data_IF_222554621222
#
_entry.id   IF_222554621222
#
_cell.length_a   1.000
_cell.length_b   1.000
_cell.length_c   1.000
_cell.angle_alpha   90.00
_cell.angle_beta   90.00
_cell.angle_gamma   90.00
#
_symmetry.space_group_name_H-M   'P 1'
#
loop_
_entity.id
_entity.type
_entity.pdbx_description
1 polymer ?
#
# COMPACT_ATOMS: atom_id res chain seq x y z
N UNK A 1 -2.60 -24.70 -13.97
CA UNK A 1 -1.26 -24.37 -13.79
C UNK A 1 -1.18 -23.58 -12.58
N UNK A 2 -0.10 -23.72 -11.26
CA UNK A 2 -0.53 -23.32 -10.02
C UNK A 2 -0.34 -21.79 -10.50
N UNK A 3 -0.99 -20.47 -8.90
CA UNK A 3 -1.31 -19.35 -9.31
C UNK A 3 0.32 -19.03 -8.89
N UNK A 4 0.45 -17.51 -8.92
CA UNK A 4 1.83 -16.93 -7.83
C UNK A 4 1.76 -17.13 -6.42
N UNK A 5 0.89 -17.44 -6.13
CA UNK A 5 0.90 -17.59 -4.07
C UNK A 5 0.99 -19.00 -4.25
N UNK A 6 0.69 -19.38 -4.89
CA UNK A 6 0.64 -21.41 -4.40
C UNK A 6 2.36 -21.94 -5.12
N UNK A 7 2.75 -21.37 -5.57
CA UNK A 7 4.17 -21.48 -6.28
C UNK A 7 5.27 -21.04 -4.95
N UNK A 8 4.51 -19.93 -4.63
CA UNK A 8 5.49 -19.35 -3.62
C UNK A 8 5.02 -19.99 -1.98
N UNK A 9 3.66 -20.06 -1.64
CA UNK A 9 3.46 -21.11 -0.52
C UNK A 9 3.34 -22.34 -0.34
N UNK A 10 3.45 -23.02 -1.80
CA UNK A 10 3.08 -24.51 -1.51
C UNK A 10 1.88 -24.89 -1.18
N UNK A 11 0.37 -24.51 -1.31
CA UNK A 11 -0.69 -24.25 -1.57
C UNK A 11 -1.47 -23.03 -1.57
N UNK A 12 -2.77 -23.61 -2.52
CA UNK A 12 -4.02 -22.69 -2.56
C UNK A 12 -4.04 -21.72 -1.88
N UNK A 13 -4.64 -20.54 -2.30
CA UNK A 13 -5.12 -19.61 -1.81
C UNK A 13 -6.47 -19.59 -2.02
N UNK A 14 -7.44 -19.78 -0.44
CA UNK A 14 -8.49 -20.10 -0.19
C UNK A 14 -9.48 -19.44 0.68
N UNK A 15 -8.89 -18.90 2.14
CA UNK A 15 -9.66 -18.40 2.83
C UNK A 15 -8.36 -17.52 4.08
N UNK A 16 -8.45 -16.44 5.12
CA UNK A 16 -7.72 -15.64 5.94
C UNK A 16 -7.16 -16.90 6.91
N UNK A 17 -8.56 -17.70 7.05
CA UNK A 17 -7.83 -18.88 8.40
C UNK A 17 -7.38 -19.85 7.85
N UNK A 18 -7.24 -20.37 6.40
CA UNK A 18 -6.63 -21.22 5.77
C UNK A 18 -5.31 -20.79 5.86
N UNK A 19 -5.08 -19.41 5.04
CA UNK A 19 -3.55 -19.10 5.13
C UNK A 19 -2.71 -18.85 6.74
N UNK A 20 -3.61 -18.23 7.41
CA UNK A 20 -2.97 -18.17 9.02
C UNK A 20 -2.75 -19.65 9.32
N UNK A 21 -3.52 -20.61 9.32
CA UNK A 21 -2.93 -21.98 9.31
C UNK A 21 -1.86 -22.12 8.81
N UNK A 22 -1.71 -22.12 7.96
CA UNK A 22 -0.35 -22.49 7.22
C UNK A 22 0.84 -21.95 7.08
N UNK A 23 0.62 -20.68 7.18
CA UNK A 23 2.05 -20.02 8.14
C UNK A 23 2.00 -19.30 8.82
N UNK A 24 3.42 -18.65 9.34
CA UNK A 24 3.75 -18.33 11.04
C UNK A 24 4.58 -17.19 10.54
N UNK A 25 4.22 -16.68 10.92
CA UNK A 25 4.69 -14.84 11.38
C UNK A 25 6.32 -14.94 12.72
N UNK A 26 7.15 -15.45 12.59
CA UNK A 26 8.06 -15.28 13.02
C UNK A 26 9.47 -14.31 13.60
N UNK A 27 8.64 -13.10 13.69
CA UNK A 27 9.84 -11.73 14.00
C UNK A 27 9.31 -10.91 12.67
N UNK A 28 10.26 -10.84 11.60
CA UNK A 28 10.28 -10.22 10.19
C UNK A 28 10.48 -11.32 9.26
N UNK A 29 9.72 -12.48 9.63
CA UNK A 29 10.09 -13.78 8.46
C UNK A 29 8.53 -14.60 8.43
N UNK A 30 8.60 -14.56 7.29
CA UNK A 30 7.03 -15.18 7.22
C UNK A 30 7.67 -16.89 6.75
N UNK A 31 7.35 -17.62 7.09
CA UNK A 31 7.50 -19.25 7.26
C UNK A 31 6.13 -19.79 7.01
N UNK A 32 6.26 -21.06 5.30
CA UNK A 32 4.94 -21.99 5.34
C UNK A 32 5.39 -23.42 5.63
N UNK A 33 4.28 -23.72 6.47
CA UNK A 33 4.23 -24.59 7.07
C UNK A 33 4.25 -26.14 6.00
N UNK A 34 3.71 -25.71 4.78
CA UNK A 34 3.70 -27.12 3.52
C UNK A 34 4.44 -27.15 3.01
N UNK A 35 5.69 -26.09 2.54
CA UNK A 35 6.71 -26.09 1.90
C UNK A 35 8.10 -26.25 2.52
N UNK A 36 7.90 -25.56 3.85
CA UNK A 36 9.11 -25.55 4.71
C UNK A 36 9.93 -24.03 4.24
N UNK A 37 9.49 -23.39 3.31
CA UNK A 37 10.46 -22.39 2.83
C UNK A 37 10.04 -21.13 3.52
N UNK A 38 10.76 -19.87 3.55
CA UNK A 38 10.79 -19.44 4.83
C UNK A 38 11.55 -17.84 3.81
N UNK A 39 10.72 -17.14 4.29
CA UNK A 39 11.29 -15.33 3.94
C UNK A 39 11.30 -14.58 4.73
N UNK A 40 12.74 -13.68 4.13
CA UNK A 40 12.10 -12.07 4.92
C UNK A 40 10.90 -11.38 4.78
N UNK A 41 9.68 -10.83 5.56
CA UNK A 41 9.19 -9.90 5.14
C UNK A 41 9.30 -8.51 5.36
N UNK A 42 10.70 -8.56 6.29
CA UNK A 42 10.62 -7.31 7.09
C UNK A 42 9.88 -6.43 7.94
N UNK A 43 10.11 -5.18 8.01
CA UNK A 43 9.12 -4.51 8.98
C UNK A 43 8.63 -3.28 8.22
N UNK A 44 6.80 -3.42 8.51
CA UNK A 44 6.02 -2.40 8.05
C UNK A 44 6.04 -1.10 9.02
N UNK A 45 5.89 -0.02 8.14
CA UNK A 45 5.97 0.91 9.11
C UNK A 45 4.67 2.20 8.41
N UNK A 46 4.26 2.49 9.13
CA UNK A 46 3.14 3.82 8.54
C UNK A 46 3.40 5.29 8.85
N UNK A 47 4.38 6.03 8.45
CA UNK A 47 4.68 7.83 8.79
C UNK A 47 4.04 8.39 8.01
N UNK A 48 3.99 9.41 8.69
CA UNK A 48 3.31 10.39 7.74
C UNK A 48 4.69 11.42 7.10
N UNK A 49 3.90 12.51 6.04
CA UNK A 49 4.93 13.32 5.43
C UNK A 49 5.64 13.86 6.03
N UNK A 50 5.24 14.60 7.26
CA UNK A 50 5.57 14.92 8.17
C UNK A 50 6.88 14.52 8.55
N UNK A 51 6.63 13.20 9.33
CA UNK A 51 7.67 12.73 9.90
C UNK A 51 8.77 12.66 8.85
N UNK A 52 8.26 11.99 7.84
CA UNK A 52 9.46 11.85 6.60
C UNK A 52 10.49 12.52 6.33
N UNK A 53 9.53 14.21 5.99
CA UNK A 53 10.14 15.52 5.53
C UNK A 53 11.18 15.67 6.94
N UNK A 54 10.90 15.48 8.01
CA UNK A 54 11.56 15.50 9.75
C UNK A 54 13.38 14.87 9.21
N UNK A 55 13.03 13.96 8.81
CA UNK A 55 14.18 12.64 8.63
C UNK A 55 15.30 13.42 8.48
N UNK A 56 16.74 13.11 8.61
CA UNK A 56 18.00 13.95 8.38
C UNK A 56 18.17 13.63 7.40
N UNK A 57 18.53 14.59 6.06
CA UNK A 57 19.51 14.62 4.93
C UNK A 57 20.71 13.69 5.31
N UNK A 58 20.64 12.39 5.12
CA UNK A 58 22.10 11.78 5.42
C UNK A 58 22.69 11.14 4.24
N UNK A 59 22.21 11.63 2.56
CA UNK A 59 23.10 11.14 2.06
C UNK A 59 23.95 12.38 1.33
N UNK A 60 25.06 12.17 1.17
CA UNK A 60 26.40 13.23 0.41
C UNK A 60 26.46 12.61 -1.25
N UNK A 61 26.15 13.85 -1.71
CA UNK A 61 26.22 13.53 -3.77
C UNK A 61 25.21 14.28 -4.62
N UNK A 62 25.64 14.06 -5.67
CA UNK A 62 25.10 15.08 -6.64
C UNK A 62 23.59 13.77 -7.11
N UNK A 63 22.41 14.51 -6.62
CA UNK A 63 20.77 14.31 -7.11
C UNK A 63 21.00 13.91 -8.98
N UNK A 64 20.55 12.29 -9.26
CA UNK A 64 20.42 12.40 -10.48
C UNK A 64 19.08 11.66 -10.29
N UNK A 65 18.09 12.28 -11.64
CA UNK A 65 17.58 11.76 -12.11
C UNK A 65 17.45 11.25 -13.46
N UNK A 66 16.85 10.34 -13.81
CA UNK A 66 16.91 9.64 -15.01
C UNK A 66 15.66 9.28 -15.74
N UNK A 67 14.95 8.73 -16.63
CA UNK A 67 13.99 7.85 -17.02
C UNK A 67 14.28 6.47 -17.44
N UNK A 68 13.50 5.50 -16.68
CA UNK A 68 14.12 3.95 -17.05
C UNK A 68 12.65 2.82 -17.03
N UNK A 69 12.72 2.90 -18.88
CA UNK A 69 11.68 2.36 -19.31
C UNK A 69 11.77 0.82 -18.72
N UNK A 70 11.01 -0.09 -17.99
CA UNK A 70 12.02 -1.42 -17.87
C UNK A 70 10.15 -1.92 -17.10
N UNK A 71 10.45 -3.19 -16.92
CA UNK A 71 9.26 -3.96 -16.14
C UNK A 71 9.87 -4.55 -14.43
N UNK A 72 8.93 -3.65 -13.97
CA UNK A 72 9.28 -3.43 -12.72
C UNK A 72 9.58 -4.53 -11.38
N UNK A 73 9.03 -5.74 -11.74
CA UNK A 73 9.61 -7.18 -11.68
C UNK A 73 10.76 -7.62 -11.97
N UNK A 74 11.11 -6.86 -12.85
CA UNK A 74 12.67 -7.36 -13.35
C UNK A 74 13.39 -6.71 -12.37
N UNK A 75 13.42 -5.40 -12.38
CA UNK A 75 14.59 -4.16 -11.88
C UNK A 75 13.91 -5.20 -10.22
N UNK A 76 13.22 -5.42 -10.03
CA UNK A 76 13.47 -5.59 -8.38
C UNK A 76 14.30 -7.25 -8.13
N UNK A 77 14.43 -8.22 -9.06
CA UNK A 77 15.29 -8.87 -9.40
C UNK A 77 16.90 -9.04 -9.49
N UNK A 78 16.70 -7.46 -10.13
CA UNK A 78 18.51 -7.24 -10.66
C UNK A 78 19.28 -6.90 -8.58
N UNK A 79 20.64 -7.93 -9.17
CA UNK A 79 21.44 -7.74 -7.67
C UNK A 79 21.45 -6.10 -7.53
N UNK A 80 21.62 -5.39 -8.25
CA UNK A 80 22.68 -4.14 -8.16
C UNK A 80 21.35 -3.36 -7.81
N UNK A 81 20.00 -3.31 -7.65
CA UNK A 81 18.92 -3.51 -6.35
C UNK A 81 18.93 -3.46 -5.59
N UNK A 82 19.55 -4.19 -4.78
CA UNK A 82 19.48 -4.82 -3.43
C UNK A 82 19.92 -3.55 -2.59
N UNK A 83 19.07 -3.58 -1.78
CA UNK A 83 18.37 -2.18 -0.57
C UNK A 83 18.58 -1.28 -1.11
N UNK A 84 17.81 -1.28 -2.35
CA UNK A 84 17.30 0.13 -3.29
C UNK A 84 15.48 0.24 -2.40
N UNK A 85 14.89 1.21 -2.66
CA UNK A 85 13.46 1.79 -2.77
C UNK A 85 13.14 1.91 -3.68
N UNK A 86 11.70 1.43 -3.80
CA UNK A 86 11.23 1.29 -4.67
C UNK A 86 9.39 2.04 -4.81
N UNK A 87 9.14 2.72 -5.06
CA UNK A 87 7.57 3.84 -4.48
C UNK A 87 7.15 2.86 -5.65
N UNK A 88 5.93 2.61 -4.85
CA UNK A 88 4.59 1.84 -5.62
C UNK A 88 3.27 2.21 -5.03
N UNK A 89 2.97 2.24 -6.60
CA UNK A 89 1.35 3.01 -6.73
C UNK A 89 0.20 2.21 -5.78
N UNK A 90 0.02 2.53 -4.68
CA UNK A 90 -0.78 1.59 -3.65
C UNK A 90 -2.22 2.15 -3.26
N UNK A 91 -3.30 1.46 -2.93
CA UNK A 91 -4.14 2.16 -1.89
C UNK A 91 -4.34 2.44 -0.69
N UNK A 92 -4.79 3.27 0.19
CA UNK A 92 -4.73 3.96 1.38
C UNK A 92 -4.42 2.69 2.53
N UNK A 93 -5.03 1.34 2.37
CA UNK A 93 -5.06 0.03 2.91
C UNK A 93 -3.86 -1.11 2.48
N UNK A 94 -2.70 -0.22 1.83
CA UNK A 94 -1.72 -0.98 1.44
C UNK A 94 -1.93 -2.54 1.04
N UNK A 95 -2.90 -2.82 -0.08
CA UNK A 95 -3.11 -3.67 -0.66
C UNK A 95 -3.63 -3.19 -2.14
N UNK A 96 -2.75 -3.52 -2.82
CA UNK A 96 -3.00 -3.64 -4.68
C UNK A 96 -4.40 -4.39 -5.26
N UNK A 97 -5.33 -3.96 -4.28
CA UNK A 97 -6.52 -4.61 -4.73
C UNK A 97 -7.34 -4.51 -6.14
N UNK A 98 -7.63 -4.77 -7.31
CA UNK A 98 -7.75 -4.29 -8.38
C UNK A 98 -9.21 -3.49 -8.46
N UNK A 99 -10.21 -3.55 -7.32
CA UNK A 99 -11.70 -3.11 -7.22
C UNK A 99 -11.96 -2.62 -5.96
N UNK A 100 -12.61 -1.14 -5.53
CA UNK A 100 -13.33 -1.42 -4.38
C UNK A 100 -14.05 -2.19 -4.16
N UNK A 101 -14.52 -3.09 -4.65
CA UNK A 101 -15.63 -4.52 -4.93
C UNK A 101 -14.59 -5.79 -4.20
N UNK A 102 -13.20 -5.79 -3.66
CA UNK A 102 -12.59 -6.87 -3.95
C UNK A 102 -12.07 -6.34 -2.44
N UNK A 103 -12.22 -7.17 -1.65
CA UNK A 103 -11.77 -6.80 0.12
C UNK A 103 -10.97 -8.00 0.43
N UNK A 104 -10.31 -7.81 1.46
CA UNK A 104 -8.55 -8.62 2.31
C UNK A 104 -8.96 -10.15 1.94
N UNK A 105 -10.73 -10.79 2.31
CA UNK A 105 -10.84 -11.96 2.00
C UNK A 105 -10.31 -12.48 1.00
N UNK A 106 -10.72 -11.64 -0.09
CA UNK A 106 -10.77 -12.25 -1.63
C UNK A 106 -9.27 -12.93 -1.78
N UNK A 107 -8.27 -12.28 -0.73
CA UNK A 107 -7.07 -12.78 -1.10
C UNK A 107 -5.94 -11.77 -1.97
N UNK A 108 -4.57 -12.06 -2.39
CA UNK A 108 -3.61 -11.64 -3.22
C UNK A 108 -3.20 -12.68 -3.74
N UNK A 109 -3.68 -13.45 -4.25
CA UNK A 109 -3.05 -14.22 -5.45
C UNK A 109 -3.95 -13.84 -6.85
N UNK A 110 -5.15 -13.05 -6.43
CA UNK A 110 -5.34 -12.80 -7.99
C UNK A 110 -4.48 -11.62 -8.52
N UNK A 111 -3.63 -11.22 -7.70
CA UNK A 111 -2.85 -9.64 -8.15
C UNK A 111 -2.05 -10.13 -9.75
N UNK A 112 -1.76 -11.10 -9.65
CA UNK A 112 -0.91 -12.08 -11.11
C UNK A 112 -1.98 -12.03 -12.34
N UNK A 113 -2.92 -11.56 -11.97
CA UNK A 113 -4.38 -11.19 -13.29
C UNK A 113 -4.32 -9.38 -13.26
N UNK A 114 -3.37 -8.91 -12.65
CA UNK A 114 -3.69 -7.11 -12.69
C UNK A 114 -2.14 -6.82 -13.44
N UNK A 115 -1.82 -6.41 -14.24
CA UNK A 115 -0.76 -6.33 -14.94
C UNK A 115 -0.22 -4.25 -14.24
N UNK A 116 -1.00 -3.53 -13.92
CA UNK A 116 -0.16 -2.50 -13.34
C UNK A 116 0.70 -2.75 -12.32
N UNK A 117 1.64 -1.39 -11.81
CA UNK A 117 2.51 -1.51 -11.28
C UNK A 117 2.73 -1.93 -10.16
N UNK A 118 1.36 -1.73 -9.04
CA UNK A 118 1.36 -1.85 -7.67
C UNK A 118 1.17 -3.38 -7.26
N UNK A 119 0.27 -4.46 -8.21
CA UNK A 119 0.51 -5.47 -8.40
C UNK A 119 1.27 -6.64 -8.50
N UNK A 120 2.35 -5.65 -9.51
CA UNK A 120 3.69 -6.17 -10.09
C UNK A 120 4.62 -6.16 -8.25
N UNK A 121 4.77 -4.81 -8.21
CA UNK A 121 5.30 -4.46 -6.77
C UNK A 121 5.40 -5.49 -5.61
N UNK A 122 3.85 -5.66 -5.24
CA UNK A 122 3.56 -6.51 -4.05
C UNK A 122 3.56 -7.76 -4.51
N UNK A 123 3.54 -8.51 -5.65
CA UNK A 123 4.07 -9.72 -6.37
C UNK A 123 5.77 -9.69 -6.11
N UNK A 124 6.44 -8.90 -6.24
CA UNK A 124 8.29 -9.01 -5.99
C UNK A 124 8.68 -9.30 -4.94
N UNK A 125 7.88 -8.89 -3.76
CA UNK A 125 8.05 -8.96 -2.59
C UNK A 125 6.87 -9.74 -2.03
N UNK A 126 6.55 -10.61 -2.57
CA UNK A 126 5.35 -11.59 -2.25
C UNK A 126 5.33 -11.86 -0.46
N UNK A 127 6.19 -12.41 0.16
CA UNK A 127 5.70 -12.70 1.36
C UNK A 127 5.64 -11.82 2.32
N UNK A 128 5.72 -10.32 1.81
CA UNK A 128 5.66 -9.00 2.80
C UNK A 128 4.19 -9.00 2.35
N UNK A 129 3.64 -8.79 1.31
CA UNK A 129 2.54 -8.56 0.33
C UNK A 129 1.26 -9.75 1.69
N UNK A 130 1.88 -10.96 1.65
CA UNK A 130 1.15 -12.18 2.30
C UNK A 130 0.71 -11.70 3.57
N UNK A 131 2.35 -11.02 4.37
CA UNK A 131 1.38 -10.45 5.90
C UNK A 131 1.10 -9.02 5.58
N UNK A 132 1.20 -8.40 5.00
CA UNK A 132 0.06 -6.76 4.77
C UNK A 132 -1.14 -7.49 4.90
N UNK A 133 -1.37 -8.79 4.50
CA UNK A 133 -2.78 -8.87 4.10
C UNK A 133 -3.66 -9.68 4.93
N UNK A 134 -2.75 -10.54 5.59
CA UNK A 134 -2.97 -11.83 6.46
C UNK A 134 -3.05 -11.72 7.99
N UNK A 135 -1.68 -11.12 8.32
CA UNK A 135 -0.97 -11.14 9.52
C UNK A 135 -0.42 -9.51 10.04
N UNK A 136 -0.44 -8.61 9.47
CA UNK A 136 -0.58 -7.32 10.09
C UNK A 136 -1.22 -6.67 11.06
N UNK A 137 -1.20 -6.35 12.28
CA UNK A 137 -1.79 -5.63 13.52
C UNK A 137 -2.56 -4.50 12.75
N UNK A 138 -3.42 -4.77 13.04
CA UNK A 138 -4.78 -3.43 13.13
C UNK A 138 -5.52 -3.25 14.23
N UNK A 139 -4.58 -2.29 15.14
CA UNK A 139 -5.87 -2.10 15.64
C UNK A 139 -6.27 -3.28 17.29
N UNK A 140 -4.85 -4.12 17.15
CA UNK A 140 -5.49 -5.52 18.14
C UNK A 140 -6.06 -6.33 17.43
N UNK A 141 -6.47 -6.52 15.86
CA UNK A 141 -6.64 -7.67 15.11
C UNK A 141 -5.63 -8.26 14.23
N UNK A 142 -5.57 -9.80 14.09
CA UNK A 142 -4.38 -9.94 13.21
C UNK A 142 -5.04 -10.14 11.79
N UNK A 143 -4.65 -9.61 10.91
CA UNK A 143 -4.39 -9.32 9.23
C UNK A 143 -5.83 -7.87 9.48
N UNK A 144 -5.81 -7.87 7.98
CA UNK A 144 -6.69 -6.60 7.30
C UNK A 144 -8.36 -7.56 6.99
N UNK A 145 -9.10 -7.13 7.27
CA UNK A 145 -10.42 -7.79 7.08
C UNK A 145 -11.76 -6.25 6.64
N UNK A 146 -12.48 -7.18 5.79
CA UNK A 146 -13.32 -5.61 5.19
C UNK A 146 -14.04 -4.75 6.64
N UNK A 147 -14.27 -5.11 7.57
CA UNK A 147 -14.28 -4.36 8.66
C UNK A 147 -13.59 -3.74 9.59
N UNK A 148 -11.90 -3.73 9.27
CA UNK A 148 -11.11 -3.53 9.71
C UNK A 148 -9.41 -3.39 9.22
N UNK A 149 -9.37 -2.38 8.64
CA UNK A 149 -8.41 -2.35 7.35
C UNK A 149 -7.52 -1.21 8.11
N UNK A 150 -6.09 -1.24 7.59
CA UNK A 150 -4.96 0.07 7.58
C UNK A 150 -5.75 1.43 6.71
N UNK A 151 -6.12 2.72 7.07
CA UNK A 151 -6.21 3.74 7.01
C UNK A 151 -4.84 4.70 6.61
N UNK A 152 -4.48 4.97 5.76
CA UNK A 152 -3.23 6.11 5.41
C UNK A 152 -3.58 7.59 5.55
N UNK A 153 -5.00 7.64 5.33
CA UNK A 153 -5.53 8.92 5.10
C UNK A 153 -6.18 9.39 6.70
N UNK A 154 -6.19 8.66 7.10
CA UNK A 154 -7.09 8.83 8.85
C UNK A 154 -6.57 10.03 9.81
N UNK A 155 -5.20 10.40 9.74
CA UNK A 155 -4.88 11.64 9.94
C UNK A 155 -5.34 13.40 8.86
N UNK A 156 -5.37 12.76 8.02
CA UNK A 156 -5.73 13.87 6.77
C UNK A 156 -7.49 13.49 6.86
N UNK A 157 -8.52 12.86 6.93
CA UNK A 157 -9.63 12.52 6.72
C UNK A 157 -10.09 13.36 8.24
N UNK A 158 -9.74 13.10 9.65
CA UNK A 158 -9.94 13.96 10.79
C UNK A 158 -9.58 15.40 10.65
N UNK A 159 -8.23 15.65 10.01
CA UNK A 159 -8.51 17.31 9.87
C UNK A 159 -8.85 18.18 9.03
N UNK A 160 -9.35 17.53 7.87
CA UNK A 160 -10.84 17.65 6.83
C UNK A 160 -12.21 17.94 7.52
N UNK A 161 -12.35 17.05 8.91
CA UNK A 161 -13.74 17.06 9.17
C UNK A 161 -14.35 16.17 8.97
N UNK A 162 -13.65 15.08 8.20
CA UNK A 162 -14.71 13.74 7.48
C UNK A 162 -15.03 12.47 9.03
N UNK A 163 -15.72 13.18 10.08
CA UNK A 163 -16.76 12.39 10.96
C UNK A 163 -17.41 11.91 10.15
N UNK A 164 -17.83 10.75 11.09
CA UNK A 164 -18.98 10.01 10.66
C UNK A 164 -18.95 9.44 9.35
N UNK A 165 -17.96 9.48 8.83
CA UNK A 165 -18.12 9.51 6.99
C UNK A 165 -19.05 10.75 5.88
N UNK A 166 -18.72 11.71 7.13
CA UNK A 166 -19.70 13.23 6.26
C UNK A 166 -19.40 13.26 4.89
N UNK A 167 -17.99 13.25 4.56
CA UNK A 167 -17.38 13.54 3.54
C UNK A 167 -16.79 12.32 2.76
N UNK A 168 -16.31 10.98 2.96
CA UNK A 168 -16.29 10.21 2.47
C UNK A 168 -16.45 8.83 3.23
N UNK A 169 -16.28 7.85 2.57
CA UNK A 169 -16.27 6.31 3.47
C UNK A 169 -14.96 5.59 2.88
N UNK A 170 -14.10 5.11 3.86
CA UNK A 170 -13.43 3.83 2.78
C UNK A 170 -13.77 2.61 2.68
N UNK A 171 -13.63 2.32 1.43
CA UNK A 171 -14.12 1.16 0.73
C UNK A 171 -13.00 0.02 0.26
N UNK A 172 -12.61 -0.48 1.00
CA UNK A 172 -11.67 -1.67 0.71
C UNK A 172 -10.24 -0.83 0.00
N UNK A 173 -9.54 0.18 0.87
CA UNK A 173 -8.76 1.07 0.63
C UNK A 173 -9.03 2.61 -0.20
N UNK A 174 -10.11 2.26 -1.24
CA UNK A 174 -10.81 3.33 -1.42
C UNK A 174 -11.38 4.25 -1.04
N UNK A 175 -10.62 5.83 -1.50
CA UNK A 175 -11.45 7.24 -0.83
C UNK A 175 -12.80 6.84 -2.11
N UNK A 176 -14.24 7.23 -0.96
CA UNK A 176 -15.73 6.94 -1.56
C UNK A 176 -15.91 7.93 -1.14
N UNK A 177 -16.42 9.55 -2.24
CA UNK A 177 -17.53 10.45 -1.72
C UNK A 177 -18.35 10.37 -1.24
N UNK A 178 -19.43 10.63 -0.45
CA UNK A 178 -20.56 11.16 -0.53
C UNK A 178 -21.99 11.06 -1.49
N UNK A 179 -21.40 12.47 -1.73
CA UNK A 179 -21.58 13.25 -2.86
C UNK A 179 -21.03 13.72 -3.62
N UNK A 180 -21.03 14.58 -4.57
CA UNK A 180 -20.66 15.98 -5.17
C UNK A 180 -20.11 16.77 -4.00
N UNK A 181 -21.18 17.63 -3.57
CA UNK A 181 -21.14 18.19 -2.11
C UNK A 181 -20.44 17.80 -1.14
N UNK A 182 -19.79 16.96 -0.81
CA UNK A 182 -18.65 16.41 -0.02
C UNK A 182 -17.27 16.90 -0.88
N UNK A 183 -17.16 16.49 -2.11
CA UNK A 183 -15.92 17.51 -2.64
C UNK A 183 -15.75 18.64 -3.08
N UNK A 184 -17.14 19.06 -3.50
CA UNK A 184 -16.87 20.71 -2.83
C UNK A 184 -16.80 21.44 -1.64
N UNK A 185 -16.88 20.95 -0.96
CA UNK A 185 -16.58 21.23 0.78
C UNK A 185 -15.15 21.35 0.64
N UNK A 186 -14.54 19.57 0.52
CA UNK A 186 -13.21 19.86 0.58
C UNK A 186 -12.05 20.72 -0.20
N UNK A 187 -13.05 20.86 -1.54
CA UNK A 187 -12.20 22.14 -2.13
C UNK A 187 -12.27 23.38 -2.12
N UNK A 188 -13.09 23.88 -1.17
CA UNK A 188 -13.85 25.31 -0.19
C UNK A 188 -12.83 25.25 0.71
N UNK A 189 -12.28 23.90 1.75
CA UNK A 189 -11.73 24.31 2.24
C UNK A 189 -10.46 24.57 2.59
N UNK A 190 -10.00 23.23 1.34
CA UNK A 190 -8.54 23.85 0.84
C UNK A 190 -8.23 25.39 -0.10
N UNK A 191 -9.55 25.96 -0.64
CA UNK A 191 -8.90 26.94 -1.42
C UNK A 191 -8.98 28.02 -0.45
N UNK A 192 -9.70 28.08 0.56
CA UNK A 192 -9.48 29.13 1.78
C UNK A 192 -8.27 28.93 3.16
N UNK A 193 -7.34 28.07 2.47
CA UNK A 193 -6.47 27.84 3.74
C UNK A 193 -5.33 28.04 2.93
N UNK A 194 -4.42 28.63 4.13
CA UNK A 194 -2.79 29.21 4.23
C UNK A 194 -2.42 28.44 3.49
N UNK A 195 -1.20 28.57 3.09
CA UNK A 195 0.39 27.73 2.62
C UNK A 195 0.49 27.26 3.73
N UNK A 196 0.83 27.72 5.21
CA UNK A 196 1.30 26.47 5.77
C UNK A 196 0.11 25.83 6.41
N UNK A 197 -1.20 26.07 6.38
CA UNK A 197 -2.62 24.98 6.46
C UNK A 197 -2.52 23.93 5.67
N UNK A 198 -2.21 24.31 4.51
CA UNK A 198 -2.31 23.06 3.08
C UNK A 198 -0.82 22.44 3.16
N UNK A 199 0.59 23.04 4.07
CA UNK A 199 1.86 21.94 4.29
C UNK A 199 1.45 21.31 5.45
N UNK A 200 0.98 21.53 6.34
CA UNK A 200 0.04 20.91 7.93
C UNK A 200 -0.81 19.86 7.15
N UNK A 201 -1.67 20.19 6.22
CA UNK A 201 -2.64 18.57 5.87
C UNK A 201 -1.57 17.87 5.02
N UNK A 202 -0.81 18.75 3.89
CA UNK A 202 -0.45 17.08 3.18
C UNK A 202 0.44 16.34 4.01
N UNK A 203 1.32 16.96 5.34
CA UNK A 203 2.14 16.60 6.43
C UNK A 203 0.97 15.40 7.02
N UNK A 204 -0.13 15.50 7.18
CA UNK A 204 -0.51 14.11 7.66
C UNK A 204 -0.92 13.45 7.44
N UNK A 205 -0.90 13.22 5.80
CA UNK A 205 -0.71 12.19 4.73
C UNK A 205 0.17 11.08 4.64
N UNK A 206 -0.27 9.70 5.42
CA UNK A 206 0.46 8.63 5.57
C UNK A 206 0.72 7.80 4.90
N UNK A 207 2.22 7.03 4.75
CA UNK A 207 2.21 5.92 3.75
C UNK A 207 2.86 4.81 4.44
N UNK A 208 2.53 3.25 3.27
CA UNK A 208 3.12 2.07 4.14
C UNK A 208 4.64 2.45 3.80
N UNK A 209 5.75 1.76 4.73
CA UNK A 209 7.33 1.80 4.07
C UNK A 209 7.36 -0.09 4.77
N UNK A 210 7.38 -0.50 3.94
CA UNK A 210 7.85 -2.00 3.91
C UNK A 210 9.46 -2.19 3.66
N UNK A 211 10.26 -1.91 5.12
CA UNK A 211 12.01 -2.20 5.42
C UNK A 211 12.26 -3.28 5.28
N UNK A 212 13.35 -3.83 4.00
CA UNK A 212 13.85 -4.80 3.86
C UNK A 212 13.04 -6.13 3.53
N UNK A 213 12.12 -6.36 2.58
CA UNK A 213 11.08 -7.15 2.05
C UNK A 213 12.53 -8.05 1.24
N UNK A 214 12.29 -9.05 1.42
CA UNK A 214 13.12 -10.20 0.57
C UNK A 214 11.80 -10.41 -1.13
N UNK A 215 12.85 -10.00 -1.88
CA UNK A 215 12.49 -10.08 -3.43
C UNK A 215 12.25 -11.52 -3.70
N UNK A 216 11.23 -12.52 -4.05
CA UNK A 216 10.72 -13.56 -3.78
C UNK A 216 10.42 -14.20 -5.08
N UNK A 217 10.67 -13.42 -6.09
CA UNK A 217 11.07 -13.61 -7.29
C UNK A 217 12.38 -14.37 -8.15
N UNK A 218 12.32 -15.24 -9.37
CA UNK A 218 13.50 -15.73 -9.36
C UNK A 218 14.46 -16.31 -8.56
N UNK A 219 14.49 -17.26 -7.34
CA UNK A 219 15.18 -17.41 -6.05
C UNK A 219 15.94 -16.45 -5.35
N UNK A 220 15.67 -14.64 -5.91
CA UNK A 220 16.08 -13.90 -5.47
C UNK A 220 16.23 -13.96 -3.59
N UNK A 221 17.32 -13.47 -2.79
CA UNK A 221 17.73 -13.22 -1.56
C UNK A 221 18.03 -12.22 -1.06
N UNK A 222 18.32 -11.04 -1.54
CA UNK A 222 17.90 -9.43 -1.81
C UNK A 222 16.87 -9.36 -1.15
N UNK A 223 17.47 -8.15 -0.61
CA UNK A 223 15.87 -7.86 0.16
C UNK A 223 15.95 -5.71 -0.78
N UNK A 224 14.24 -5.24 -0.24
CA UNK A 224 14.62 -4.21 -1.03
C UNK A 224 13.53 -3.26 0.14
N UNK A 225 12.81 -1.74 0.19
CA UNK A 225 12.36 -1.20 0.36
C UNK A 225 11.33 -0.78 -0.23
N UNK A 226 10.22 -0.77 -0.03
CA UNK A 226 8.37 -0.87 -0.52
C UNK A 226 8.15 0.40 0.07
N UNK A 227 8.21 1.65 -0.76
CA UNK A 227 7.02 2.64 -0.45
C UNK A 227 5.66 2.93 -1.19
N UNK A 228 4.44 2.16 -0.28
CA UNK A 228 3.21 2.61 -0.49
C UNK A 228 2.48 3.96 -0.78
N UNK A 229 2.26 4.03 -1.73
CA UNK A 229 2.31 5.27 -2.06
C UNK A 229 0.88 5.82 -2.73
N UNK A 230 -0.20 6.36 -1.58
CA UNK A 230 -1.70 5.99 -2.15
C UNK A 230 -2.12 7.14 -3.04
N UNK A 231 -3.04 6.61 -3.80
CA UNK A 231 -3.64 7.64 -5.00
C UNK A 231 -5.09 7.89 -4.64
N UNK A 232 -5.73 8.87 -4.91
CA UNK A 232 -7.22 9.15 -4.78
C UNK A 232 -7.87 8.32 -6.23
N UNK A 233 -9.43 7.43 -5.68
CA UNK A 233 -9.19 6.69 -6.73
C UNK A 233 -10.44 7.31 -8.14
N UNK A 234 -10.07 8.29 -8.40
CA UNK A 234 -10.99 9.15 -9.20
C UNK A 234 -11.74 8.47 -9.90
N UNK A 235 -10.97 7.32 -10.98
CA UNK A 235 -11.58 6.54 -11.77
C UNK A 235 -12.62 5.80 -11.54
N UNK A 236 -12.70 5.75 -10.12
CA UNK A 236 -13.87 4.86 -9.58
C UNK A 236 -15.23 5.04 -9.05
N UNK A 237 -15.15 6.67 -8.94
CA UNK A 237 -16.59 7.71 -8.88
C UNK A 237 -16.88 7.88 -9.95
N UNK A 238 -18.43 8.15 -9.46
CA UNK A 238 -19.72 8.53 -10.59
C UNK A 238 -19.40 9.77 -10.74
N UNK A 239 -18.79 10.90 -10.35
CA UNK A 239 -18.43 12.05 -10.15
C UNK A 239 -17.55 12.66 -11.11
N UNK A 240 -17.62 14.24 -11.85
CA UNK A 240 -16.51 14.42 -12.21
C UNK A 240 -15.28 14.77 -11.83
N UNK A 241 -14.35 14.68 -12.75
CA UNK A 241 -12.85 14.34 -12.67
C UNK A 241 -12.13 15.80 -11.93
N UNK A 242 -12.90 17.13 -12.13
CA UNK A 242 -12.74 18.11 -11.83
C UNK A 242 -12.79 18.40 -10.39
N UNK A 243 -13.64 17.88 -9.97
CA UNK A 243 -14.23 18.00 -8.21
C UNK A 243 -12.96 17.07 -7.56
N UNK A 244 -12.30 16.41 -8.14
CA UNK A 244 -11.07 16.00 -7.50
C UNK A 244 -9.97 17.06 -7.36
N UNK A 245 -9.89 17.68 -8.30
CA UNK A 245 -8.47 18.43 -8.75
C UNK A 245 -7.99 18.83 -7.78
N UNK A 246 -8.71 19.53 -6.65
CA UNK A 246 -7.80 20.18 -5.06
C UNK A 246 -7.58 18.99 -4.07
N UNK A 247 -8.34 18.06 -4.17
CA UNK A 247 -8.17 17.13 -3.11
C UNK A 247 -6.90 16.32 -3.85
N UNK A 248 -7.00 15.88 -5.03
CA UNK A 248 -5.87 14.91 -5.53
C UNK A 248 -4.55 16.01 -6.27
N UNK A 249 -4.64 17.07 -5.54
CA UNK A 249 -3.38 17.97 -5.45
C UNK A 249 -2.53 17.89 -4.15
N UNK A 250 -3.57 17.66 -2.77
CA UNK A 250 -3.25 17.84 -2.11
C UNK A 250 -2.55 16.07 -1.42
N UNK A 251 -2.90 15.42 -1.78
CA UNK A 251 -2.72 13.77 -1.55
C UNK A 251 -1.60 13.23 -2.52
#
# INVERSE_FOLDING_TARGET
MMDWFEQLTGFAEQSPDQVRANLIVEGESLRSVVNQQSWAIGRLTQPSLAQLRALPSSRSGTLQVSEVVADVQQLHTQPDNAGALFQVASQFNLLEMVSPRVSPEHGVGGYQMDRTQGPACAIAAGAATIYRNYFVDVGGQIGQSKQRQLNCLVDLANALGNEEESLWYMQNGYVMPCDEGALEEVAQQLEEASTEEIEHLQGLLRIGVQHNAQVTLNDCQHQVTQAFCSALPIAYSEYEQELWADFAQLV
#
